data_IF_386104970112
#
_entry.id   IF_386104970112
#
_cell.length_a   1.000
_cell.length_b   1.000
_cell.length_c   1.000
_cell.angle_alpha   90.00
_cell.angle_beta   90.00
_cell.angle_gamma   90.00
#
_symmetry.space_group_name_H-M   'P 1'
#
loop_
_entity.id
_entity.type
_entity.pdbx_description
1 polymer ?
#
# COMPACT_ATOMS: atom_id res chain seq x y z
N UNK A 1 -12.56 55.36 -55.57
CA UNK A 1 -14.13 55.49 -54.94
C UNK A 1 -14.59 54.51 -55.58
N UNK A 2 -14.68 53.13 -54.50
CA UNK A 2 -15.28 51.84 -53.95
C UNK A 2 -15.72 51.95 -53.10
N UNK A 3 -16.54 51.60 -52.47
CA UNK A 3 -17.66 51.35 -51.22
C UNK A 3 -17.75 50.09 -50.08
N UNK A 4 -16.81 49.37 -49.52
CA UNK A 4 -17.40 48.37 -48.81
C UNK A 4 -18.74 47.54 -48.42
N UNK A 5 -19.23 46.30 -49.06
CA UNK A 5 -20.26 46.47 -48.64
C UNK A 5 -20.55 46.23 -47.25
N UNK A 6 -21.77 46.30 -46.37
CA UNK A 6 -22.12 46.47 -44.87
C UNK A 6 -22.00 44.35 -44.29
N UNK A 7 -21.81 44.57 -43.19
CA UNK A 7 -21.31 43.35 -41.91
C UNK A 7 -22.69 42.66 -42.33
N UNK A 8 -23.23 41.62 -42.39
CA UNK A 8 -24.14 40.66 -42.61
C UNK A 8 -24.89 40.59 -40.52
N UNK A 9 -26.18 40.79 -40.83
CA UNK A 9 -26.85 41.05 -39.23
C UNK A 9 -26.21 39.54 -38.61
N UNK A 10 -25.60 39.65 -37.48
CA UNK A 10 -26.29 38.84 -36.02
C UNK A 10 -27.64 38.58 -35.85
N UNK A 11 -27.93 37.67 -36.15
CA UNK A 11 -29.32 37.30 -35.62
C UNK A 11 -28.83 36.16 -33.75
N UNK A 12 -29.24 37.39 -33.10
CA UNK A 12 -29.48 37.05 -31.59
C UNK A 12 -29.83 35.89 -31.22
N UNK A 13 -29.01 35.02 -30.72
CA UNK A 13 -29.66 33.73 -29.84
C UNK A 13 -30.27 34.02 -28.84
N UNK A 14 -31.12 33.12 -28.43
CA UNK A 14 -32.28 33.80 -27.46
C UNK A 14 -31.50 33.05 -25.99
N UNK A 15 -30.91 33.75 -25.04
CA UNK A 15 -30.37 33.15 -23.99
C UNK A 15 -31.31 32.32 -23.41
N UNK A 16 -30.96 31.02 -22.37
CA UNK A 16 -32.18 30.39 -21.81
C UNK A 16 -32.24 30.68 -20.37
N UNK A 17 -33.38 30.44 -20.35
CA UNK A 17 -33.73 30.58 -18.86
C UNK A 17 -33.18 30.63 -17.75
N UNK A 18 -32.56 31.63 -16.71
CA UNK A 18 -31.98 31.27 -15.68
C UNK A 18 -32.62 30.34 -15.00
N UNK A 19 -32.52 28.76 -15.17
CA UNK A 19 -32.79 28.13 -14.02
C UNK A 19 -31.92 27.99 -12.90
N UNK A 20 -32.08 28.29 -11.61
CA UNK A 20 -31.32 28.09 -10.05
C UNK A 20 -30.72 26.77 -10.19
N UNK A 21 -29.91 26.66 -10.45
CA UNK A 21 -29.04 25.56 -10.53
C UNK A 21 -27.75 25.53 -9.07
N UNK A 22 -28.67 24.82 -7.72
CA UNK A 22 -27.85 24.47 -7.01
C UNK A 22 -26.68 23.63 -7.48
N UNK A 23 -25.41 23.70 -7.23
CA UNK A 23 -24.65 22.80 -7.75
C UNK A 23 -24.12 21.42 -7.62
N UNK A 24 -24.56 20.87 -8.79
CA UNK A 24 -24.26 19.30 -9.26
C UNK A 24 -22.86 18.98 -8.07
N UNK A 25 -23.47 18.56 -7.48
CA UNK A 25 -21.92 18.02 -6.72
C UNK A 25 -21.54 16.86 -7.68
N UNK A 26 -20.71 17.04 -7.96
CA UNK A 26 -19.65 16.40 -8.81
C UNK A 26 -19.71 14.80 -8.22
N UNK A 27 -20.09 13.73 -9.01
CA UNK A 27 -20.19 12.46 -8.09
C UNK A 27 -19.22 12.10 -8.88
N UNK A 28 -17.48 11.52 -8.06
CA UNK A 28 -16.75 11.14 -8.65
C UNK A 28 -16.71 9.46 -8.68
N UNK A 29 -16.83 8.85 -9.31
CA UNK A 29 -17.27 6.91 -9.56
C UNK A 29 -15.94 6.40 -10.31
N UNK A 30 -15.72 5.43 -10.05
CA UNK A 30 -14.86 4.27 -10.59
C UNK A 30 -15.45 2.88 -10.75
N UNK A 31 -14.48 1.89 -11.32
CA UNK A 31 -14.92 0.80 -11.00
C UNK A 31 -13.92 0.06 -10.21
N UNK A 32 -14.86 -1.16 -8.95
CA UNK A 32 -14.19 -1.68 -8.58
C UNK A 32 -14.00 -3.24 -8.82
N UNK A 33 -13.25 -4.23 -9.63
CA UNK A 33 -13.53 -5.30 -10.17
C UNK A 33 -13.34 -6.29 -8.95
N UNK A 34 -14.76 -6.92 -8.80
CA UNK A 34 -15.18 -8.02 -7.42
C UNK A 34 -14.90 -9.06 -8.30
N UNK A 35 -14.45 -10.23 -8.19
CA UNK A 35 -15.14 -11.35 -8.56
C UNK A 35 -16.63 -12.02 -8.02
N UNK A 36 -17.30 -12.50 -9.05
CA UNK A 36 -18.87 -12.37 -8.36
C UNK A 36 -18.75 -13.30 -7.70
N UNK A 37 -19.57 -13.12 -6.82
CA UNK A 37 -19.74 -13.75 -5.52
C UNK A 37 -20.16 -15.17 -5.44
N UNK A 38 -19.50 -16.56 -5.95
CA UNK A 38 -19.90 -17.60 -5.95
C UNK A 38 -20.56 -17.81 -6.92
N UNK A 39 -19.41 -17.86 -8.68
CA UNK A 39 -19.83 -18.66 -9.44
C UNK A 39 -18.97 -19.54 -9.72
N UNK A 40 -19.62 -20.98 -9.42
CA UNK A 40 -18.35 -22.09 -10.04
C UNK A 40 -18.15 -22.48 -11.54
N UNK A 41 -17.37 -21.54 -12.46
CA UNK A 41 -16.86 -21.66 -13.59
C UNK A 41 -15.84 -20.90 -13.78
N UNK A 42 -14.85 -21.89 -14.64
CA UNK A 42 -13.19 -21.85 -14.54
C UNK A 42 -13.12 -20.35 -15.75
N UNK A 43 -12.69 -19.36 -15.30
CA UNK A 43 -12.55 -18.16 -15.98
C UNK A 43 -13.80 -17.35 -16.65
N UNK A 44 -13.43 -16.34 -16.00
CA UNK A 44 -14.21 -14.81 -16.01
C UNK A 44 -13.08 -14.05 -15.89
N UNK A 45 -13.27 -13.36 -17.29
CA UNK A 45 -12.85 -12.17 -18.21
C UNK A 45 -13.11 -10.98 -17.09
N UNK A 46 -12.01 -10.02 -16.90
CA UNK A 46 -12.70 -8.87 -16.20
C UNK A 46 -14.08 -8.26 -17.45
N UNK A 47 -15.01 -8.04 -16.28
CA UNK A 47 -16.49 -7.10 -16.89
C UNK A 47 -16.22 -5.60 -17.99
N UNK A 48 -16.76 -6.07 -18.98
CA UNK A 48 -16.51 -5.27 -19.98
C UNK A 48 -16.81 -3.30 -19.64
N UNK A 49 -15.94 -2.92 -20.42
CA UNK A 49 -15.96 -1.17 -20.06
C UNK A 49 -16.77 -0.31 -20.04
N UNK A 50 -18.10 -0.84 -20.45
CA UNK A 50 -19.00 0.19 -21.38
C UNK A 50 -20.69 -0.32 -20.41
N UNK A 51 -20.27 -1.16 -19.07
CA UNK A 51 -21.88 -1.35 -18.00
C UNK A 51 -21.57 -0.38 -16.96
N UNK A 52 -22.53 0.82 -17.20
CA UNK A 52 -22.48 2.41 -16.10
C UNK A 52 -23.23 1.64 -14.76
N UNK A 53 -23.57 0.29 -14.94
CA UNK A 53 -24.54 -0.55 -13.77
C UNK A 53 -23.77 -0.52 -12.49
N UNK A 54 -22.33 -0.87 -12.88
CA UNK A 54 -21.02 -1.26 -11.81
C UNK A 54 -19.96 -0.70 -11.76
N UNK A 55 -20.17 0.69 -11.37
CA UNK A 55 -19.59 2.05 -11.02
C UNK A 55 -19.86 2.02 -9.74
N UNK A 56 -18.54 2.15 -9.02
CA UNK A 56 -18.96 2.72 -7.17
C UNK A 56 -19.09 4.22 -6.62
N UNK A 57 -19.40 4.66 -5.90
CA UNK A 57 -18.92 6.24 -5.97
C UNK A 57 -17.53 6.50 -5.74
N UNK A 58 -16.54 6.99 -5.54
CA UNK A 58 -15.31 7.69 -5.00
C UNK A 58 -15.67 8.84 -3.75
N UNK A 59 -15.54 9.09 -2.47
CA UNK A 59 -15.86 9.81 -1.35
C UNK A 59 -14.31 10.90 -1.42
N UNK A 60 -14.63 11.99 -1.09
CA UNK A 60 -13.30 12.79 -0.91
C UNK A 60 -13.99 13.18 1.00
N UNK A 61 -13.28 12.52 1.77
CA UNK A 61 -13.26 13.08 3.03
C UNK A 61 -12.51 13.71 3.96
N UNK A 62 -13.24 14.79 4.42
CA UNK A 62 -12.92 15.71 4.94
C UNK A 62 -13.26 16.00 6.65
N UNK A 63 -14.48 15.06 6.83
CA UNK A 63 -14.82 14.82 8.10
C UNK A 63 -15.32 13.05 8.22
N UNK A 64 -15.04 12.90 9.52
CA UNK A 64 -14.68 11.26 9.76
C UNK A 64 -16.77 10.83 9.84
N UNK A 65 -17.72 11.99 10.00
CA UNK A 65 -18.44 11.43 9.78
C UNK A 65 -18.94 11.01 8.41
N UNK A 66 -18.35 10.94 7.13
CA UNK A 66 -18.25 10.74 5.71
C UNK A 66 -17.90 9.34 6.08
N UNK A 67 -17.57 8.19 7.00
CA UNK A 67 -16.66 7.12 6.41
C UNK A 67 -17.66 6.33 7.01
N UNK A 68 -17.51 4.79 6.73
CA UNK A 68 -18.47 3.94 7.44
C UNK A 68 -18.34 3.66 8.08
N UNK A 69 -19.82 3.81 9.11
CA UNK A 69 -19.85 3.27 10.39
C UNK A 69 -18.86 2.04 11.41
N UNK A 70 -19.05 0.84 10.07
CA UNK A 70 -18.16 -0.51 10.45
C UNK A 70 -16.79 -0.32 10.72
N UNK A 71 -16.18 0.86 9.99
CA UNK A 71 -14.69 1.00 9.42
C UNK A 71 -14.51 1.91 11.28
N UNK A 72 -14.96 2.64 11.20
CA UNK A 72 -15.44 3.30 12.47
C UNK A 72 -14.87 2.86 13.82
N UNK A 73 -16.27 1.77 13.72
CA UNK A 73 -16.30 0.87 14.96
C UNK A 73 -16.28 -0.63 14.30
N UNK A 74 -14.85 -0.55 14.56
CA UNK A 74 -14.42 -2.39 14.07
C UNK A 74 -15.31 -3.25 15.17
N UNK A 75 -16.09 -4.39 14.91
CA UNK A 75 -16.76 -5.34 15.57
C UNK A 75 -16.17 -6.61 14.95
N UNK A 76 -16.07 -7.58 16.27
CA UNK A 76 -15.92 -8.96 15.87
C UNK A 76 -17.66 -9.54 14.99
N UNK A 77 -18.29 -9.03 15.02
CA UNK A 77 -19.81 -9.57 14.52
C UNK A 77 -19.64 -9.33 13.16
N UNK A 78 -18.80 -8.10 12.67
CA UNK A 78 -18.60 -7.76 10.90
C UNK A 78 -16.93 -7.58 10.89
N UNK A 79 -16.36 -8.81 10.42
CA UNK A 79 -15.38 -8.36 9.93
C UNK A 79 -15.01 -7.89 8.34
N UNK A 80 -14.31 -6.77 8.07
CA UNK A 80 -13.92 -6.54 7.13
C UNK A 80 -13.00 -6.86 6.29
N UNK A 81 -12.68 -6.48 4.82
CA UNK A 81 -11.62 -6.64 4.31
C UNK A 81 -11.59 -5.62 3.13
N UNK A 82 -10.63 -4.93 3.12
CA UNK A 82 -10.66 -3.66 3.03
C UNK A 82 -9.40 -3.15 1.30
N UNK A 83 -9.16 -2.52 0.81
CA UNK A 83 -7.42 -2.20 0.24
C UNK A 83 -7.41 -0.43 0.36
N UNK A 84 -6.01 -1.08 1.01
CA UNK A 84 -5.61 0.62 1.28
C UNK A 84 -4.20 0.88 0.74
N UNK A 85 -3.58 2.04 0.98
CA UNK A 85 -2.60 2.80 0.56
C UNK A 85 -2.81 4.30 1.30
N UNK A 86 -1.18 4.77 1.22
CA UNK A 86 -1.05 6.00 1.95
C UNK A 86 -0.48 7.03 0.51
N UNK A 87 -0.48 8.20 0.41
CA UNK A 87 0.51 9.11 -0.72
C UNK A 87 0.66 10.54 -0.24
N UNK A 88 1.59 11.30 0.01
CA UNK A 88 2.44 12.10 0.44
C UNK A 88 3.42 12.93 -0.31
N UNK A 89 4.17 13.79 0.87
CA UNK A 89 5.27 14.08 0.42
C UNK A 89 6.47 13.76 1.29
N UNK A 90 7.31 13.22 0.58
CA UNK A 90 8.27 11.84 0.91
C UNK A 90 7.67 11.12 1.94
N UNK A 91 6.92 10.11 2.24
CA UNK A 91 6.11 9.39 2.62
C UNK A 91 7.10 8.73 3.56
N UNK A 92 6.71 9.51 4.98
CA UNK A 92 7.64 8.51 6.08
C UNK A 92 8.26 9.14 6.94
N UNK A 93 8.40 9.07 8.15
CA UNK A 93 8.45 9.80 9.17
C UNK A 93 8.47 11.31 10.05
N UNK A 94 9.33 11.36 8.74
CA UNK A 94 9.63 13.08 8.39
C UNK A 94 9.27 13.62 7.62
N UNK A 95 7.84 13.25 6.16
CA UNK A 95 7.74 13.55 5.76
C UNK A 95 5.85 13.96 5.92
N UNK A 96 5.41 13.94 5.26
CA UNK A 96 3.89 14.25 5.59
C UNK A 96 3.11 13.48 4.33
N UNK A 97 2.03 12.25 5.31
CA UNK A 97 0.82 11.78 4.85
C UNK A 97 -0.23 12.77 3.92
N UNK A 98 -0.45 13.13 2.91
CA UNK A 98 -1.41 13.89 2.47
C UNK A 98 -3.18 13.49 1.81
N UNK A 99 -3.23 12.05 1.79
CA UNK A 99 -4.17 11.12 1.34
C UNK A 99 -4.00 9.77 2.08
N UNK A 100 -4.92 9.65 2.58
CA UNK A 100 -5.29 7.85 2.36
C UNK A 100 -6.48 7.20 1.84
N UNK A 101 -6.03 6.19 1.30
CA UNK A 101 -7.26 5.79 -0.07
C UNK A 101 -7.77 3.92 0.57
N UNK A 102 -8.90 4.58 0.71
CA UNK A 102 -9.65 3.09 1.15
C UNK A 102 -10.65 2.54 0.27
N UNK A 103 -10.35 1.53 -0.20
CA UNK A 103 -11.45 0.72 -0.96
C UNK A 103 -11.94 -0.31 -0.56
N UNK A 104 -13.02 -0.10 -0.36
CA UNK A 104 -14.51 -1.23 -0.44
C UNK A 104 -15.17 -1.59 -1.36
N UNK A 105 -15.82 -2.89 -0.75
CA UNK A 105 -16.48 -3.31 -2.05
C UNK A 105 -17.33 -2.38 -3.31
N UNK A 106 -18.13 -1.79 -2.32
CA UNK A 106 -19.30 -0.97 -2.64
C UNK A 106 -18.83 0.79 -3.05
N UNK A 107 -17.71 0.97 -2.58
CA UNK A 107 -17.21 2.54 -2.46
C UNK A 107 -15.49 2.46 -2.53
N UNK A 108 -14.71 3.62 -3.03
CA UNK A 108 -13.56 4.67 -2.42
C UNK A 108 -13.54 5.43 -1.95
N UNK A 109 -12.61 5.74 -0.46
CA UNK A 109 -13.07 6.97 0.14
C UNK A 109 -11.33 6.93 0.16
N UNK A 110 -11.01 8.77 -0.56
CA UNK A 110 -10.10 9.08 -0.09
C UNK A 110 -9.53 10.06 1.01
N UNK A 111 -9.43 9.91 1.76
CA UNK A 111 -9.39 10.22 3.43
C UNK A 111 -8.34 11.39 2.88
N UNK A 112 -8.64 12.83 3.30
CA UNK A 112 -7.92 14.23 3.16
C UNK A 112 -7.50 14.71 4.29
N UNK A 113 -5.93 13.64 5.03
CA UNK A 113 -5.42 13.96 6.04
C UNK A 113 -4.50 15.72 6.14
N UNK A 114 -4.75 16.38 5.10
CA UNK A 114 -4.40 18.02 5.24
C UNK A 114 -5.66 18.45 5.63
N UNK A 115 -6.95 18.32 4.98
CA UNK A 115 -7.72 19.19 5.29
C UNK A 115 -8.69 18.52 6.94
N UNK A 116 -9.01 17.27 6.67
CA UNK A 116 -9.60 16.67 8.10
C UNK A 116 -8.32 16.46 9.74
N UNK A 117 -7.53 16.82 8.88
CA UNK A 117 -6.11 16.90 10.26
C UNK A 117 -6.40 16.08 11.09
N UNK A 118 -5.55 15.98 12.11
CA UNK A 118 -5.48 14.99 13.20
C UNK A 118 -6.44 14.54 13.45
N UNK A 119 -7.83 14.89 13.67
CA UNK A 119 -9.24 14.92 14.56
C UNK A 119 -9.53 13.33 13.41
N UNK A 120 -9.77 13.88 11.61
CA UNK A 120 -9.92 12.71 11.01
C UNK A 120 -9.39 11.67 11.00
N UNK A 121 -7.52 11.48 11.02
CA UNK A 121 -6.68 10.62 11.05
C UNK A 121 -6.89 9.52 12.96
N UNK A 122 -7.06 10.27 13.79
CA UNK A 122 -7.30 9.51 15.20
C UNK A 122 -8.48 9.33 14.81
N UNK A 123 -10.11 9.44 14.10
CA UNK A 123 -11.32 8.73 13.95
C UNK A 123 -10.69 7.41 12.97
N UNK A 124 -9.78 7.12 12.24
CA UNK A 124 -9.44 5.96 11.77
C UNK A 124 -8.54 5.08 12.73
N UNK A 125 -8.04 5.85 13.70
CA UNK A 125 -6.90 4.54 14.36
C UNK A 125 -8.02 3.62 14.75
N UNK A 126 -8.91 3.54 15.49
CA UNK A 126 -9.55 1.98 15.45
C UNK A 126 -9.73 0.75 14.66
N UNK A 127 -10.10 1.78 13.44
CA UNK A 127 -10.06 0.69 12.08
C UNK A 127 -8.80 0.55 11.71
N UNK A 128 -7.85 1.17 11.85
CA UNK A 128 -6.36 0.64 11.53
C UNK A 128 -5.65 -0.35 12.10
N UNK A 129 -5.72 -0.11 13.63
CA UNK A 129 -5.39 -1.42 14.42
C UNK A 129 -5.98 -2.14 15.00
N UNK A 130 -7.12 -2.55 14.55
CA UNK A 130 -8.64 -4.01 14.15
C UNK A 130 -7.90 -4.89 14.24
N UNK A 131 -8.18 -5.63 14.86
CA UNK A 131 -7.97 -7.07 13.95
C UNK A 131 -9.14 -7.86 13.31
N UNK A 132 -9.95 -7.06 13.39
CA UNK A 132 -11.02 -7.48 12.70
C UNK A 132 -11.63 -6.63 11.06
N UNK A 133 -10.55 -6.15 10.79
CA UNK A 133 -10.49 -5.69 9.67
C UNK A 133 -9.03 -5.12 8.67
N UNK A 134 -9.69 -6.47 7.79
CA UNK A 134 -7.96 -6.77 7.31
C UNK A 134 -7.58 -5.92 5.90
N UNK A 135 -6.42 -4.74 6.26
CA UNK A 135 -6.15 -3.88 5.17
C UNK A 135 -5.07 -4.69 4.12
N UNK A 136 -5.61 -4.74 3.43
CA UNK A 136 -4.74 -5.25 1.54
C UNK A 136 -3.92 -4.13 1.10
N UNK A 137 -2.62 -4.10 1.42
CA UNK A 137 -1.39 -3.12 1.09
C UNK A 137 -0.95 -3.72 -0.13
N UNK A 138 0.34 -2.94 -1.05
CA UNK A 138 1.28 -3.48 -1.78
C UNK A 138 2.57 -2.83 -0.94
N UNK A 139 3.24 -3.59 0.01
CA UNK A 139 4.66 -2.70 0.38
C UNK A 139 4.54 -1.84 1.38
N UNK A 140 3.35 -2.40 2.63
CA UNK A 140 3.18 -1.31 3.43
C UNK A 140 4.14 -0.74 4.57
N UNK A 141 5.27 -1.14 4.29
CA UNK A 141 6.51 -0.62 5.39
C UNK A 141 6.08 1.14 5.12
N UNK A 142 6.14 1.67 4.42
CA UNK A 142 6.55 3.30 4.29
C UNK A 142 4.68 3.62 4.79
N UNK A 143 3.82 3.57 4.09
CA UNK A 143 1.96 3.30 4.93
C UNK A 143 2.24 3.24 6.42
N UNK A 144 2.73 2.56 7.38
CA UNK A 144 2.86 2.25 8.64
C UNK A 144 4.08 3.27 9.08
N UNK A 145 5.25 3.32 8.55
CA UNK A 145 6.12 4.56 9.30
C UNK A 145 5.45 5.64 9.25
N UNK A 146 4.87 6.48 8.01
CA UNK A 146 3.89 7.03 8.28
C UNK A 146 3.24 7.95 9.28
N UNK A 147 1.98 6.66 9.15
CA UNK A 147 0.86 6.58 10.45
C UNK A 147 1.99 6.26 11.64
N UNK A 148 2.70 5.48 11.85
CA UNK A 148 3.19 5.72 13.43
C UNK A 148 3.76 6.63 13.72
N UNK A 149 4.37 7.58 12.72
CA UNK A 149 5.49 8.68 13.68
C UNK A 149 4.83 9.82 13.25
N UNK A 150 3.76 9.92 12.34
CA UNK A 150 3.11 11.24 12.10
C UNK A 150 1.77 11.51 13.48
N UNK A 151 0.96 10.13 13.49
CA UNK A 151 -0.52 9.88 13.72
C UNK A 151 -0.31 9.08 15.08
N UNK A 152 1.16 8.61 15.44
CA UNK A 152 0.66 7.48 16.41
C UNK A 152 0.06 6.26 16.53
N UNK A 153 -0.43 6.01 14.96
CA UNK A 153 -1.35 5.01 14.66
C UNK A 153 -0.12 3.40 14.26
N UNK A 154 -0.58 2.22 15.07
CA UNK A 154 0.09 0.81 14.42
C UNK A 154 -0.94 0.33 13.64
N UNK A 155 -0.34 0.46 12.32
CA UNK A 155 -1.29 -0.73 11.96
C UNK A 155 -1.46 -2.18 11.85
N UNK A 156 -2.13 -2.62 11.75
CA UNK A 156 -2.27 -3.79 12.52
C UNK A 156 -2.74 -4.90 11.17
N UNK A 157 -3.27 -6.44 10.92
CA UNK A 157 -3.65 -7.52 10.72
C UNK A 157 -3.56 -6.80 9.24
N UNK A 158 -2.38 -6.49 8.13
CA UNK A 158 -2.01 -6.12 6.95
C UNK A 158 -2.40 -7.43 6.32
N UNK A 159 -2.56 -7.61 5.12
CA UNK A 159 -2.40 -8.72 4.19
C UNK A 159 -1.40 -7.98 2.92
N UNK A 160 -0.20 -8.10 3.03
CA UNK A 160 0.58 -7.39 2.22
C UNK A 160 1.11 -8.29 0.39
N UNK A 161 0.08 -7.54 -0.38
CA UNK A 161 0.50 -8.70 -1.89
C UNK A 161 1.30 -8.99 -2.20
N UNK A 162 2.60 -8.01 -2.05
CA UNK A 162 4.03 -8.14 -2.83
C UNK A 162 5.02 -9.40 -1.76
N UNK A 163 4.40 -9.65 -0.41
CA UNK A 163 4.57 -10.49 0.28
C UNK A 163 4.03 -11.92 -0.29
N UNK A 164 2.59 -11.67 -0.07
CA UNK A 164 1.54 -12.61 -0.65
C UNK A 164 2.47 -13.93 -2.05
N UNK A 165 2.31 -12.47 -2.78
CA UNK A 165 3.27 -13.10 -4.31
C UNK A 165 4.05 -13.50 -4.33
N UNK A 166 5.39 -13.41 -3.17
CA UNK A 166 7.12 -13.54 -3.09
C UNK A 166 6.23 -15.10 -2.59
N UNK A 167 5.20 -15.28 -1.29
CA UNK A 167 5.33 -16.88 -1.18
C UNK A 167 4.60 -18.00 -1.99
N UNK A 168 3.52 -16.88 -2.54
CA UNK A 168 3.44 -18.01 -4.04
C UNK A 168 4.66 -18.44 -4.59
N UNK A 169 5.14 -17.69 -5.38
CA UNK A 169 6.43 -18.18 -5.90
C UNK A 169 7.21 -19.45 -5.40
N UNK A 170 7.44 -19.21 -3.59
CA UNK A 170 8.46 -19.78 -2.73
C UNK A 170 8.02 -21.42 -2.55
N UNK A 171 6.22 -21.27 -2.98
CA UNK A 171 5.64 -22.51 -2.90
C UNK A 171 5.40 -23.27 -4.11
N UNK A 172 5.42 -22.65 -5.46
CA UNK A 172 5.99 -22.96 -6.64
C UNK A 172 7.38 -23.54 -6.73
N UNK A 173 8.37 -23.43 -5.74
CA UNK A 173 10.22 -23.92 -5.80
C UNK A 173 10.48 -22.98 -6.38
N UNK A 174 10.09 -21.72 -6.72
CA UNK A 174 11.02 -20.73 -7.59
C UNK A 174 11.84 -20.03 -5.90
N UNK A 175 12.88 -19.61 -6.31
CA UNK A 175 14.27 -19.17 -5.83
C UNK A 175 13.73 -17.54 -5.90
N UNK A 176 13.46 -17.29 -4.67
CA UNK A 176 14.10 -15.76 -4.60
C UNK A 176 15.31 -14.79 -4.84
N UNK A 177 15.25 -14.75 -6.02
CA UNK A 177 16.38 -13.46 -6.28
C UNK A 177 16.60 -12.60 -4.88
N UNK A 178 18.00 -11.68 -4.56
CA UNK A 178 17.83 -10.72 -3.56
C UNK A 178 17.17 -9.13 -4.52
N UNK A 179 16.35 -8.85 -3.99
CA UNK A 179 16.02 -7.12 -4.45
C UNK A 179 14.81 -7.44 -5.63
N UNK A 180 14.10 -8.51 -5.69
CA UNK A 180 13.31 -9.53 -6.93
C UNK A 180 12.14 -8.67 -6.43
N UNK A 181 11.72 -7.77 -6.33
CA UNK A 181 9.92 -7.40 -5.47
C UNK A 181 9.11 -7.43 -6.90
N UNK A 182 8.35 -7.92 -6.68
CA UNK A 182 6.91 -7.58 -7.51
C UNK A 182 6.82 -6.07 -7.72
N UNK A 183 6.49 -5.26 -8.48
CA UNK A 183 5.69 -3.87 -8.52
C UNK A 183 4.15 -4.42 -8.23
N UNK A 184 2.91 -3.27 -8.12
CA UNK A 184 2.22 -3.11 -8.12
C UNK A 184 1.71 -3.34 -9.25
N UNK A 185 2.17 -2.66 -10.33
CA UNK A 185 2.08 -2.65 -11.72
C UNK A 185 2.47 -3.80 -12.16
N UNK A 186 3.16 -4.75 -12.22
CA UNK A 186 3.80 -5.67 -12.28
C UNK A 186 2.34 -6.92 -12.01
N UNK A 187 2.63 -6.58 -10.56
CA UNK A 187 1.19 -7.54 -10.17
C UNK A 187 -0.04 -7.55 -10.95
N UNK A 188 -0.77 -6.10 -11.21
CA UNK A 188 -1.77 -6.04 -11.94
C UNK A 188 -1.34 -7.48 -13.28
N UNK A 189 -0.15 -6.72 -14.05
CA UNK A 189 -0.14 -6.89 -15.55
C UNK A 189 0.10 -8.57 -15.78
N UNK A 190 0.60 -9.37 -14.23
CA UNK A 190 0.37 -10.64 -14.87
C UNK A 190 -0.70 -11.43 -14.31
N UNK A 191 -1.28 -12.25 -15.54
CA UNK A 191 -2.28 -12.67 -15.98
C UNK A 191 -2.50 -14.00 -15.21
N UNK A 192 -2.53 -14.20 -14.11
CA UNK A 192 -2.65 -15.03 -12.93
C UNK A 192 -3.63 -14.40 -11.94
N UNK A 193 -3.46 -12.83 -11.82
CA UNK A 193 -4.27 -12.41 -10.74
C UNK A 193 -5.02 -11.23 -12.00
N UNK A 194 -4.75 -10.30 -12.66
CA UNK A 194 -5.44 -9.23 -13.22
C UNK A 194 -5.40 -9.31 -15.27
N UNK A 195 -4.08 -9.47 -15.10
CA UNK A 195 -3.73 -9.24 -16.62
C UNK A 195 -4.30 -7.76 -16.90
N UNK A 196 -3.88 -6.91 -16.26
CA UNK A 196 -4.39 -5.85 -16.79
C UNK A 196 -3.02 -4.77 -16.92
N UNK A 197 -2.40 -4.86 -18.10
CA UNK A 197 -1.63 -3.80 -18.36
C UNK A 197 -1.67 -2.20 -18.37
N UNK A 198 -1.12 -1.88 -17.11
CA UNK A 198 -1.64 -0.26 -16.69
C UNK A 198 -0.11 0.80 -16.75
N UNK A 199 0.43 0.66 -18.40
CA UNK A 199 1.36 1.45 -18.78
C UNK A 199 1.02 2.82 -18.48
N UNK A 200 0.15 3.53 -18.78
CA UNK A 200 -0.23 4.90 -18.81
C UNK A 200 -0.35 4.93 -17.15
N UNK A 201 -0.49 4.64 -15.95
CA UNK A 201 -0.13 4.52 -14.39
C UNK A 201 1.45 4.81 -14.03
N UNK A 202 2.11 4.15 -15.45
CA UNK A 202 3.80 3.96 -15.40
C UNK A 202 3.38 5.90 -15.60
N UNK A 203 3.85 6.25 -16.70
CA UNK A 203 3.78 7.51 -17.51
C UNK A 203 2.85 8.70 -16.30
N UNK A 204 1.97 8.48 -15.36
CA UNK A 204 1.27 9.44 -14.71
C UNK A 204 2.35 9.37 -13.33
N UNK A 205 2.52 8.57 -13.22
CA UNK A 205 3.88 8.74 -11.51
C UNK A 205 5.12 8.96 -12.63
N UNK A 206 5.08 8.42 -13.36
CA UNK A 206 6.72 9.80 -13.97
C UNK A 206 6.31 11.21 -13.52
N UNK A 207 5.23 11.92 -13.92
CA UNK A 207 4.45 13.19 -13.87
C UNK A 207 4.41 13.35 -12.23
N UNK A 208 3.81 12.46 -11.82
CA UNK A 208 3.40 12.99 -10.41
C UNK A 208 5.19 12.94 -9.37
N UNK A 209 6.03 12.77 -10.04
CA UNK A 209 7.48 12.53 -9.14
C UNK A 209 8.06 13.65 -9.66
N UNK A 210 7.59 14.43 -10.53
CA UNK A 210 8.33 15.89 -10.74
C UNK A 210 8.17 17.25 -10.17
N UNK A 211 6.52 16.81 -9.11
CA UNK A 211 6.66 17.88 -8.39
C UNK A 211 6.03 17.12 -6.91
N UNK A 212 7.49 17.53 -5.60
CA UNK A 212 7.47 16.56 -4.36
C UNK A 212 6.20 16.86 -3.79
N UNK A 213 5.67 18.33 -4.07
CA UNK A 213 4.24 18.86 -3.52
C UNK A 213 2.81 18.38 -4.08
N UNK A 214 2.89 17.17 -4.97
CA UNK A 214 1.89 17.47 -5.94
C UNK A 214 0.86 17.10 -5.20
N UNK A 215 0.82 16.08 -3.98
CA UNK A 215 -0.40 15.60 -3.01
C UNK A 215 -0.48 16.68 -1.84
N UNK A 216 -0.15 17.78 -1.90
CA UNK A 216 -0.73 18.78 -1.16
C UNK A 216 -1.77 19.91 -1.47
N UNK A 217 -1.83 19.88 -2.59
CA UNK A 217 -2.34 20.94 -3.48
C UNK A 217 -4.14 20.34 -3.21
N UNK A 218 -4.96 21.01 -2.96
CA UNK A 218 -6.43 21.51 -2.89
C UNK A 218 -7.01 22.88 -3.59
N UNK A 219 -8.56 22.19 -4.41
CA UNK A 219 -8.86 20.89 -3.67
C UNK A 219 -8.29 19.91 -4.52
N UNK A 220 -8.29 18.48 -4.62
CA UNK A 220 -7.52 17.27 -5.12
C UNK A 220 -8.23 17.60 -6.47
N UNK A 221 -7.25 17.42 -8.06
CA UNK A 221 -7.57 17.50 -9.19
C UNK A 221 -8.06 15.92 -9.42
N UNK A 222 -8.66 16.52 -10.25
CA UNK A 222 -9.40 14.99 -11.22
C UNK A 222 -8.58 13.78 -11.57
N UNK A 223 -6.75 14.31 -12.08
CA UNK A 223 -5.61 13.35 -11.97
C UNK A 223 -5.20 13.02 -10.20
N UNK A 224 -5.32 13.67 -9.85
CA UNK A 224 -5.10 13.12 -8.45
C UNK A 224 -6.05 12.42 -7.51
N UNK A 225 -7.31 12.54 -7.86
CA UNK A 225 -8.59 11.68 -7.84
C UNK A 225 -8.29 10.06 -8.52
N UNK A 226 -8.16 10.24 -9.44
CA UNK A 226 -8.09 8.84 -10.36
C UNK A 226 -6.29 8.14 -9.60
N UNK A 227 -5.54 8.60 -10.00
CA UNK A 227 -4.11 8.49 -9.56
C UNK A 227 -4.35 7.43 -7.76
N UNK A 228 -4.43 8.08 -7.01
CA UNK A 228 -5.34 7.99 -5.86
C UNK A 228 -6.05 6.28 -5.53
N UNK A 229 -7.06 6.63 -6.38
CA UNK A 229 -7.77 5.58 -6.53
C UNK A 229 -7.47 4.35 -7.17
N UNK A 230 -6.65 4.46 -8.02
CA UNK A 230 -5.82 3.56 -8.70
C UNK A 230 -5.00 2.57 -8.12
N UNK A 231 -4.32 3.37 -6.77
CA UNK A 231 -3.67 2.09 -6.16
C UNK A 231 -3.96 1.28 -5.20
N UNK A 232 -5.86 1.36 -4.85
CA UNK A 232 -6.40 0.96 -4.24
C UNK A 232 -7.99 -0.02 -5.10
N UNK A 233 -7.96 0.60 -5.82
CA UNK A 233 -9.45 0.07 -6.35
C UNK A 233 -9.21 -1.35 -6.83
N UNK A 234 -7.97 -2.19 -6.94
CA UNK A 234 -7.54 -3.50 -7.49
C UNK A 234 -7.14 -4.64 -6.21
N UNK A 235 -7.17 -3.67 -5.13
CA UNK A 235 -6.39 -4.84 -3.93
C UNK A 235 -7.08 -5.38 -3.99
N UNK A 236 -8.60 -5.63 -3.66
CA UNK A 236 -9.80 -6.34 -3.31
C UNK A 236 -9.94 -7.37 -3.82
N UNK A 237 -9.95 -7.34 -5.02
CA UNK A 237 -9.60 -8.41 -6.65
C UNK A 237 -8.51 -9.20 -6.94
N UNK A 238 -7.20 -8.38 -6.64
CA UNK A 238 -5.97 -9.05 -6.18
C UNK A 238 -5.87 -10.32 -5.05
N UNK A 239 -6.30 -9.42 -4.16
CA UNK A 239 -6.18 -10.37 -2.48
C UNK A 239 -7.03 -11.56 -2.13
N UNK A 240 -8.75 -11.48 -3.29
CA UNK A 240 -9.14 -12.90 -3.46
C UNK A 240 -8.32 -13.80 -4.47
N UNK A 241 -7.61 -13.40 -5.65
CA UNK A 241 -7.15 -14.23 -6.57
C UNK A 241 -5.52 -14.87 -5.62
N UNK A 242 -4.73 -13.83 -4.93
CA UNK A 242 -3.56 -14.33 -3.93
C UNK A 242 -4.18 -15.42 -2.80
N UNK A 243 -5.38 -15.42 -2.31
CA UNK A 243 -6.17 -15.97 -1.11
C UNK A 243 -6.18 -17.59 -1.68
N UNK A 244 -7.07 -17.88 -2.73
CA UNK A 244 -6.86 -18.67 -3.75
C UNK A 244 -5.80 -20.03 -3.52
N UNK A 245 -4.54 -19.58 -3.68
CA UNK A 245 -2.93 -20.05 -3.71
C UNK A 245 -2.58 -19.92 -3.03
N UNK A 246 -2.56 -19.38 -1.72
CA UNK A 246 -1.79 -19.90 -0.50
C UNK A 246 -2.10 -20.47 -0.28
N UNK A 247 -1.47 -21.72 0.46
CA UNK A 247 -1.42 -22.59 1.63
C UNK A 247 -1.78 -22.35 2.73
N UNK A 248 -1.86 -23.29 3.68
CA UNK A 248 -1.91 -22.64 5.44
C UNK A 248 -0.61 -22.29 5.84
N UNK A 249 0.23 -23.00 5.75
CA UNK A 249 1.70 -22.49 5.46
C UNK A 249 2.06 -20.70 5.82
N UNK A 250 1.95 -20.97 4.36
CA UNK A 250 2.14 -19.39 3.46
C UNK A 250 0.90 -18.09 4.50
N UNK A 251 -0.27 -18.84 4.17
CA UNK A 251 -1.15 -17.62 4.91
C UNK A 251 -0.59 -17.52 6.37
N UNK A 252 -0.03 -18.55 7.53
CA UNK A 252 0.58 -18.15 8.77
C UNK A 252 2.00 -17.05 8.79
N UNK A 253 2.85 -17.56 7.25
CA UNK A 253 4.11 -16.67 6.87
C UNK A 253 3.87 -15.37 6.83
N UNK A 254 2.38 -15.26 6.00
CA UNK A 254 1.96 -13.89 5.58
C UNK A 254 1.87 -13.29 6.56
N UNK A 255 0.97 -13.73 7.41
CA UNK A 255 0.65 -12.92 8.78
C UNK A 255 1.87 -12.31 9.77
N UNK A 256 3.04 -13.46 9.91
CA UNK A 256 4.00 -12.78 10.51
C UNK A 256 4.90 -12.12 9.70
N UNK A 257 5.21 -12.21 8.58
CA UNK A 257 6.17 -11.38 7.19
C UNK A 257 5.30 -9.60 7.51
N UNK A 258 3.81 -9.74 7.46
CA UNK A 258 3.18 -8.59 7.30
C UNK A 258 3.32 -7.88 8.65
N UNK A 259 3.06 -8.57 9.91
CA UNK A 259 3.62 -7.68 11.29
C UNK A 259 5.21 -7.21 11.51
N UNK A 260 5.90 -7.71 10.48
CA UNK A 260 7.27 -7.73 10.87
C UNK A 260 7.32 -6.04 10.07
N UNK A 261 6.87 -6.33 8.43
CA UNK A 261 7.09 -5.27 8.10
C UNK A 261 6.43 -3.82 8.27
N UNK A 262 4.90 -3.80 9.08
CA UNK A 262 4.53 -3.09 9.92
C UNK A 262 5.28 -2.41 11.05
N UNK A 263 6.52 -3.31 11.41
CA UNK A 263 7.23 -2.56 12.20
C UNK A 263 8.60 -2.27 11.47
N UNK A 264 8.78 -2.41 10.38
CA UNK A 264 10.00 -2.15 9.70
C UNK A 264 9.66 -0.29 9.89
N UNK A 265 11.29 -0.06 10.06
CA UNK A 265 11.58 1.54 10.05
C UNK A 265 10.33 2.33 11.11
N UNK A 266 9.65 1.84 12.27
CA UNK A 266 8.93 1.77 13.26
C UNK A 266 9.53 1.85 14.17
N UNK A 267 10.96 1.89 14.59
CA UNK A 267 11.60 2.11 15.74
C UNK A 267 11.42 2.68 17.00
N UNK A 268 11.18 2.00 18.19
CA UNK A 268 11.15 3.30 19.30
C UNK A 268 11.72 2.39 20.58
N UNK A 269 12.43 2.87 21.47
CA UNK A 269 12.95 2.49 22.87
C UNK A 269 12.14 1.54 23.60
N UNK A 270 11.07 0.45 23.11
CA UNK A 270 10.62 0.57 24.02
C UNK A 270 10.38 -1.28 23.46
N UNK A 271 11.05 -1.84 22.31
CA UNK A 271 11.42 -3.21 21.78
C UNK A 271 9.63 -3.68 21.46
N UNK A 272 8.88 -2.49 20.89
CA UNK A 272 7.96 -3.12 20.14
C UNK A 272 6.63 -3.35 21.20
N UNK A 273 6.92 -3.62 22.20
CA UNK A 273 5.71 -3.39 23.47
C UNK A 273 4.56 -2.98 22.84
N UNK A 274 4.59 -1.83 22.61
CA UNK A 274 3.33 -1.21 22.12
C UNK A 274 2.60 -2.16 20.71
N UNK A 275 3.05 -2.97 20.29
CA UNK A 275 2.74 -3.65 18.94
C UNK A 275 1.67 -4.69 19.24
N UNK A 276 0.81 -5.00 18.71
CA UNK A 276 -0.41 -6.75 18.74
C UNK A 276 1.39 -7.65 18.96
N UNK A 277 0.96 -8.32 19.15
CA UNK A 277 1.88 -9.92 19.31
C UNK A 277 2.39 -10.54 17.95
N UNK A 278 3.44 -10.83 17.30
CA UNK A 278 3.35 -11.94 16.47
C UNK A 278 2.23 -12.64 16.10
N UNK A 279 1.36 -13.09 15.32
CA UNK A 279 0.85 -14.84 15.00
C UNK A 279 1.57 -16.18 15.24
N UNK A 280 0.01 -16.79 16.18
CA UNK A 280 0.75 -17.49 16.96
C UNK A 280 0.58 -18.48 15.54
N UNK A 281 1.40 -19.66 15.61
CA UNK A 281 1.09 -20.78 14.93
C UNK A 281 -0.26 -21.69 15.00
N UNK A 282 -1.11 -21.55 13.91
CA UNK A 282 -2.33 -22.62 13.78
C UNK A 282 -2.38 -23.73 14.36
N UNK A 283 -3.33 -24.52 15.19
CA UNK A 283 -3.24 -25.39 15.70
C UNK A 283 -3.42 -26.74 15.10
N UNK A 284 -3.88 -26.56 13.51
CA UNK A 284 -3.92 -27.20 12.53
C UNK A 284 -2.12 -27.27 11.88
N UNK A 285 -1.56 -26.69 11.70
CA UNK A 285 -0.23 -26.68 11.47
C UNK A 285 0.88 -27.36 12.61
N UNK A 286 0.00 -27.11 14.16
CA UNK A 286 0.97 -27.93 15.00
C UNK A 286 0.68 -29.46 15.00
N UNK A 287 -0.75 -29.81 14.82
CA UNK A 287 -1.01 -30.89 14.61
C UNK A 287 -0.59 -32.47 13.52
N UNK A 288 -0.69 -31.17 12.40
CA UNK A 288 0.87 -31.98 11.41
C UNK A 288 2.37 -32.36 11.97
N UNK A 289 2.52 -31.57 12.90
CA UNK A 289 3.97 -31.49 13.59
C UNK A 289 4.67 -30.65 12.97
N UNK A 290 4.23 -29.52 12.06
CA UNK A 290 5.05 -27.89 11.73
C UNK A 290 5.75 -27.46 12.58
N UNK A 291 7.24 -27.79 12.35
CA UNK A 291 8.29 -26.41 13.31
C UNK A 291 8.26 -25.33 12.50
N UNK A 292 7.60 -23.98 13.17
CA UNK A 292 8.15 -22.96 12.21
C UNK A 292 9.48 -22.67 12.54
N UNK A 293 10.24 -22.52 10.75
CA UNK A 293 11.29 -21.04 10.84
C UNK A 293 10.36 -19.96 11.50
N UNK A 294 11.61 -19.70 12.83
CA UNK A 294 10.72 -18.38 13.37
C UNK A 294 11.46 -17.55 12.72
N UNK A 295 10.68 -16.06 12.16
CA UNK A 295 11.33 -15.20 11.62
C UNK A 295 11.28 -13.90 12.70
N UNK A 296 12.19 -12.99 12.61
CA UNK A 296 12.40 -11.50 12.97
C UNK A 296 12.70 -10.66 12.20
N UNK A 297 12.45 -9.70 12.77
CA UNK A 297 13.22 -8.00 12.67
C UNK A 297 14.25 -7.76 13.52
N UNK A 298 14.88 -7.50 12.86
CA UNK A 298 16.53 -6.99 13.92
C UNK A 298 16.73 -6.11 12.80
N UNK A 299 17.32 -4.84 13.99
CA UNK A 299 17.88 -3.68 13.71
C UNK A 299 19.19 -3.23 14.21
N UNK A 300 20.08 -2.86 12.78
CA UNK A 300 21.58 -2.97 13.18
C UNK A 300 21.61 -1.63 13.63
N UNK A 301 22.39 -0.91 14.18
CA UNK A 301 23.27 0.34 14.34
C UNK A 301 24.20 0.54 13.30
N UNK A 302 24.16 1.43 12.42
CA UNK A 302 25.60 1.77 11.93
C UNK A 302 26.43 3.09 12.69
N UNK A 303 27.37 3.69 12.62
CA UNK A 303 28.31 4.37 13.34
C UNK A 303 28.41 5.16 11.89
N UNK A 304 28.65 6.69 11.97
CA UNK A 304 28.66 7.34 11.36
C UNK A 304 29.53 7.29 10.62
N UNK A 305 29.60 7.56 9.17
CA UNK A 305 30.77 6.96 8.12
C UNK A 305 30.87 5.87 7.91
N UNK A 306 30.13 5.06 8.08
CA UNK A 306 30.45 3.39 8.03
C UNK A 306 29.27 2.66 7.16
N UNK A 307 28.42 3.69 7.05
CA UNK A 307 27.36 3.05 5.85
C UNK A 307 27.79 2.70 4.94
N UNK A 308 28.57 3.49 3.93
CA UNK A 308 29.43 3.49 2.89
C UNK A 308 30.01 1.95 2.92
N UNK A 309 30.61 0.92 4.02
CA UNK A 309 31.27 0.12 3.84
C UNK A 309 30.27 -1.27 3.73
N UNK A 310 29.10 -1.12 4.39
CA UNK A 310 28.00 -2.14 4.58
C UNK A 310 27.32 -2.30 3.29
N UNK A 311 27.04 -1.04 2.46
CA UNK A 311 26.76 -1.00 1.17
C UNK A 311 27.71 -1.33 -0.13
N UNK A 312 29.10 -0.95 -0.01
CA UNK A 312 29.93 -1.37 -0.95
C UNK A 312 30.08 -0.41 -2.03
N UNK A 313 31.29 -0.48 -2.95
CA UNK A 313 30.82 0.71 -4.75
C UNK A 313 29.82 -0.16 -5.01
N UNK A 314 28.62 0.54 -5.32
CA UNK A 314 27.84 0.18 -6.46
C UNK A 314 26.81 -0.94 -6.09
N UNK A 315 26.73 -1.32 -4.33
CA UNK A 315 26.12 -1.92 -3.56
C UNK A 315 27.31 -3.45 -3.56
N UNK A 316 27.36 -3.68 -4.09
CA UNK A 316 28.27 -5.23 -4.55
C UNK A 316 28.55 -5.98 -2.96
N UNK A 317 28.33 -5.44 -2.16
CA UNK A 317 28.65 -5.25 -0.67
C UNK A 317 27.53 -5.99 -0.46
N UNK A 318 26.38 -5.01 -0.46
CA UNK A 318 25.59 -5.26 0.42
C UNK A 318 24.69 -6.80 -0.32
N UNK A 319 24.65 -6.62 -1.78
CA UNK A 319 23.81 -7.47 -2.49
C UNK A 319 24.82 -9.16 -2.26
N UNK A 320 26.04 -8.64 -2.26
CA UNK A 320 26.46 -10.32 -1.63
C UNK A 320 26.19 -10.73 -0.23
N UNK A 321 25.63 -9.65 0.97
CA UNK A 321 24.90 -10.56 1.80
C UNK A 321 23.57 -10.70 1.73
N UNK A 322 22.59 -10.27 0.86
CA UNK A 322 21.60 -10.31 0.53
C UNK A 322 21.48 -11.89 -0.27
N UNK A 323 22.71 -11.73 -1.25
CA UNK A 323 22.23 -13.49 -1.98
C UNK A 323 22.90 -14.64 -0.59
N UNK A 324 23.93 -13.95 0.15
CA UNK A 324 24.09 -15.07 0.70
C UNK A 324 23.40 -15.50 2.37
N UNK A 325 22.56 -14.48 2.95
CA UNK A 325 21.89 -14.88 3.74
C UNK A 325 20.52 -14.16 3.13
N UNK A 326 19.63 -15.47 3.48
CA UNK A 326 18.49 -15.53 2.81
C UNK A 326 17.27 -15.10 3.61
N UNK A 327 17.53 -13.57 3.82
CA UNK A 327 17.01 -12.24 4.51
C UNK A 327 16.61 -11.21 3.56
N UNK A 328 15.67 -10.24 3.83
CA UNK A 328 15.41 -9.05 3.16
C UNK A 328 16.46 -8.02 4.29
N UNK A 329 17.02 -7.35 3.44
CA UNK A 329 17.81 -6.40 3.70
C UNK A 329 18.00 -5.28 3.47
N UNK A 330 16.86 -4.24 4.41
CA UNK A 330 16.65 -2.73 4.18
C UNK A 330 17.70 -1.77 4.79
N UNK A 331 18.32 -0.80 3.67
CA UNK A 331 19.76 -0.15 3.91
C UNK A 331 18.37 1.41 4.74
N UNK A 332 18.54 2.35 5.23
CA UNK A 332 18.10 3.33 6.38
C UNK A 332 18.70 4.24 5.53
N UNK A 333 18.01 6.09 5.59
CA UNK A 333 19.01 7.08 4.64
C UNK A 333 17.50 7.61 3.41
N UNK A 334 17.33 8.03 2.47
CA UNK A 334 16.46 8.29 2.07
C UNK A 334 15.34 7.76 2.03
N UNK A 335 15.20 6.12 2.80
CA UNK A 335 14.31 5.36 2.85
C UNK A 335 14.18 5.21 4.12
N UNK A 336 14.76 5.45 5.24
CA UNK A 336 14.61 5.79 6.94
C UNK A 336 15.72 6.60 7.51
N UNK A 337 15.41 5.62 8.67
CA UNK A 337 16.84 6.63 9.79
C UNK A 337 18.47 6.34 9.26
N UNK A 338 19.14 7.10 9.03
CA UNK A 338 20.37 7.03 8.19
C UNK A 338 21.66 5.68 8.80
N UNK A 339 21.44 6.24 9.75
CA UNK A 339 22.21 4.90 11.20
C UNK A 339 21.91 3.67 11.32
N UNK A 340 20.73 3.33 10.57
CA UNK A 340 19.88 1.92 10.73
C UNK A 340 19.90 1.51 9.39
N UNK A 341 20.44 -0.54 9.77
CA UNK A 341 19.81 -1.07 8.61
C UNK A 341 18.95 -2.26 9.10
N UNK A 342 17.98 -2.66 8.17
CA UNK A 342 16.73 -3.47 8.82
C UNK A 342 16.97 -4.76 8.42
N UNK A 343 16.75 -5.69 9.31
CA UNK A 343 17.01 -7.07 8.72
C UNK A 343 16.07 -8.04 8.77
N UNK A 344 15.01 -8.58 8.38
CA UNK A 344 13.98 -9.17 8.46
C UNK A 344 14.41 -10.95 7.40
N UNK A 345 13.52 -11.93 9.01
CA UNK A 345 14.09 -12.97 8.04
C UNK A 345 14.07 -13.99 9.30
N UNK A 346 14.54 -15.41 8.70
CA UNK A 346 14.77 -16.50 9.21
C UNK A 346 15.97 -16.24 10.43
N UNK A 347 15.94 -16.42 12.07
CA UNK A 347 16.67 -16.06 12.93
C UNK A 347 17.86 -16.48 12.52
N UNK A 348 18.42 -17.84 11.78
CA UNK A 348 19.83 -17.80 11.97
C UNK A 348 20.34 -17.44 10.62
N UNK A 349 19.31 -17.03 9.65
CA UNK A 349 19.98 -15.75 8.33
C UNK A 349 20.24 -14.72 9.34
N UNK A 350 19.37 -14.08 9.45
CA UNK A 350 19.67 -12.81 10.23
C UNK A 350 20.66 -12.75 11.29
N UNK A 351 20.87 -13.24 12.01
CA UNK A 351 22.18 -13.70 12.90
C UNK A 351 23.15 -13.70 11.98
N UNK A 352 23.06 -14.25 10.87
CA UNK A 352 24.44 -14.42 9.85
C UNK A 352 24.45 -13.53 9.05
N UNK A 353 23.79 -12.59 8.84
CA UNK A 353 23.67 -11.19 7.65
C UNK A 353 24.21 -10.27 9.23
N UNK A 354 23.39 -10.14 10.17
CA UNK A 354 24.06 -9.38 11.12
C UNK A 354 25.97 -9.66 11.58
N UNK A 355 26.54 -10.74 11.66
CA UNK A 355 27.67 -10.62 11.77
C UNK A 355 28.57 -10.12 11.00
N UNK A 356 28.28 -10.88 9.35
CA UNK A 356 29.18 -10.41 8.28
C UNK A 356 28.84 -8.69 8.48
N UNK A 357 27.39 -8.07 8.68
CA UNK A 357 27.31 -6.54 8.88
C UNK A 357 28.12 -6.07 9.39
N UNK A 358 28.31 -6.26 10.79
CA UNK A 358 29.05 -5.92 12.17
C UNK A 358 30.41 -5.84 11.66
N UNK A 359 31.61 -7.41 11.03
CA UNK A 359 32.56 -7.41 10.42
C UNK A 359 32.86 -6.11 9.70
N UNK A 360 31.96 -6.13 8.42
CA UNK A 360 32.26 -4.83 7.65
C UNK A 360 32.99 -3.65 8.24
N UNK A 361 32.08 -3.06 9.39
CA UNK A 361 32.15 -1.79 10.22
C UNK A 361 33.43 -2.18 10.97
N UNK A 362 33.89 -3.01 11.37
CA UNK A 362 35.27 -2.98 12.03
C UNK A 362 36.44 -2.91 11.46
N UNK A 363 36.57 -3.33 10.48
CA UNK A 363 37.91 -2.57 9.31
C UNK A 363 38.26 -1.22 9.31
N UNK A 364 39.29 -0.95 9.88
CA UNK A 364 39.84 0.74 9.65
C UNK A 364 39.82 1.50 8.38
#
# INVERSE_FOLDING_TARGET
MASDPPPPHQTAIPLPPASGDQPLHLVHRTRIPIPPAAVTEAGGDLPDDTDQSSLVPIHIVDDASQLPHEFLNPSADKKLVIGFDCEGVDLCRNGALCVMQLAFPDAVYLVDAIKGGEALMQACKPALESSYITKVIHDCKRDSEALYFQFGIRLHNVMDTQIAYSLIEEQEGKKRAPDDYISFVGLLADPRYCGVSYLEKQTVRVLLREDPKFWTYRPMTEMMIRAATDDVRFLLYIYHKLMEKLNEKSLWQLSVRGSLYCRCFCINDNDYADWPPLPSLPESLVAEGYVPVEEILSVLHVPPGKMGRIIGRGGASITSVKECCNCEILIGGSKGPPDKVFIIGPVKEVRKAEAILRGKMLYI
#
